data_IF_472625707719
#
_entry.id   IF_472625707719
#
_cell.length_a   1.000
_cell.length_b   1.000
_cell.length_c   1.000
_cell.angle_alpha   90.00
_cell.angle_beta   90.00
_cell.angle_gamma   90.00
#
_symmetry.space_group_name_H-M   'P 1'
#
loop_
_entity.id
_entity.type
_entity.pdbx_description
1 polymer ?
#
# COMPACT_ATOMS: atom_id res chain seq x y z
N UNK A 1 -20.93 -7.16 -9.16
CA UNK A 1 -19.86 -6.45 -8.66
C UNK A 1 -20.29 -5.99 -7.20
N UNK A 2 -19.25 -5.89 -6.20
CA UNK A 2 -19.52 -5.83 -5.14
C UNK A 2 -18.69 -4.59 -4.24
N UNK A 3 -18.92 -3.32 -3.35
CA UNK A 3 -18.27 -2.68 -2.79
C UNK A 3 -18.44 -2.83 -1.15
N UNK A 4 -16.89 -3.21 -0.60
CA UNK A 4 -16.86 -3.70 0.80
C UNK A 4 -16.45 -2.72 1.56
N UNK A 5 -16.93 -1.86 2.50
CA UNK A 5 -16.19 -1.24 3.18
C UNK A 5 -15.11 -1.93 4.15
N UNK A 6 -13.77 -1.68 4.66
CA UNK A 6 -13.07 -2.08 5.93
C UNK A 6 -13.15 -1.41 6.50
N UNK A 7 -13.11 -1.75 7.63
CA UNK A 7 -13.41 -1.21 9.44
C UNK A 7 -13.31 -2.46 10.09
N UNK A 8 -11.89 -1.95 10.41
CA UNK A 8 -10.69 -1.02 10.51
C UNK A 8 -10.01 -0.84 8.95
N UNK A 9 -9.69 0.79 8.79
CA UNK A 9 -8.81 0.75 7.58
C UNK A 9 -7.75 0.09 7.90
N UNK A 10 -7.24 -0.84 6.59
CA UNK A 10 -5.57 -1.40 6.81
C UNK A 10 -4.41 -1.07 6.19
N UNK A 11 -3.52 -0.98 7.15
CA UNK A 11 -2.21 -0.23 6.67
C UNK A 11 -1.64 -0.97 5.43
N UNK A 12 -1.11 -0.94 4.22
CA UNK A 12 -1.13 -0.77 2.94
C UNK A 12 -0.25 -0.41 2.50
N UNK A 13 1.25 -0.54 1.61
CA UNK A 13 1.92 0.26 0.97
C UNK A 13 1.29 -0.49 -0.40
N UNK A 14 1.57 0.60 -1.86
CA UNK A 14 1.14 0.68 -2.92
C UNK A 14 2.60 0.69 -3.67
N UNK A 15 2.70 -0.53 -4.85
CA UNK A 15 4.08 -0.76 -5.64
C UNK A 15 4.04 1.12 -5.97
N UNK A 16 5.10 1.91 -5.95
CA UNK A 16 4.89 3.24 -7.20
C UNK A 16 4.58 4.02 -6.33
N UNK A 17 4.13 3.75 -5.38
CA UNK A 17 2.90 5.31 -4.36
C UNK A 17 3.37 5.40 -2.72
N UNK A 18 4.02 4.24 -2.67
CA UNK A 18 4.37 4.22 -0.84
C UNK A 18 3.24 3.76 -0.28
N UNK A 19 3.62 4.18 1.39
CA UNK A 19 2.68 3.89 2.35
C UNK A 19 1.00 4.50 2.42
N UNK A 20 0.01 3.97 2.84
CA UNK A 20 -1.37 4.43 3.11
C UNK A 20 -2.02 3.61 3.85
N UNK A 21 -3.51 3.96 3.57
CA UNK A 21 -4.81 3.24 4.65
C UNK A 21 -5.44 2.63 3.33
N UNK A 22 -5.91 1.17 3.06
CA UNK A 22 -6.72 0.77 2.47
C UNK A 22 -8.17 0.91 3.41
N UNK A 23 -9.43 1.53 2.76
CA UNK A 23 -10.65 1.86 3.35
C UNK A 23 -11.57 1.06 2.60
N UNK A 24 -11.55 -0.12 1.20
CA UNK A 24 -12.30 -0.38 0.57
C UNK A 24 -11.74 -1.13 -0.15
N UNK A 25 -13.20 -2.46 -0.81
CA UNK A 25 -12.39 -3.33 -1.55
C UNK A 25 -13.65 -3.70 -2.48
N UNK A 26 -13.20 -3.12 -4.06
CA UNK A 26 -13.93 -3.44 -5.06
C UNK A 26 -13.81 -4.63 -5.75
N UNK A 27 -14.72 -5.67 -5.75
CA UNK A 27 -15.13 -7.11 -6.54
C UNK A 27 -15.99 -6.81 -7.74
N UNK A 28 -14.98 -6.66 -9.07
CA UNK A 28 -15.92 -6.81 -10.26
C UNK A 28 -16.05 -7.95 -10.84
N UNK A 29 -15.70 -9.19 -10.26
CA UNK A 29 -15.75 -10.82 -11.03
C UNK A 29 -14.73 -11.39 -11.34
N UNK A 30 -15.16 -13.02 -11.78
CA UNK A 30 -13.84 -13.74 -12.10
C UNK A 30 -12.75 -13.03 -13.21
N UNK A 31 -13.13 -12.04 -13.96
CA UNK A 31 -11.88 -11.37 -14.88
C UNK A 31 -11.50 -10.36 -14.48
N UNK A 32 -11.59 -9.74 -13.31
CA UNK A 32 -11.02 -8.24 -13.13
C UNK A 32 -10.18 -8.39 -11.46
N UNK A 33 -8.89 -7.92 -11.32
CA UNK A 33 -8.47 -7.92 -9.89
C UNK A 33 -9.13 -7.42 -8.65
N UNK A 34 -9.29 -7.58 -7.91
CA UNK A 34 -9.58 -7.12 -6.50
C UNK A 34 -9.21 -5.44 -6.68
N UNK A 35 -10.22 -4.82 -7.29
CA UNK A 35 -9.38 -3.38 -6.76
C UNK A 35 -9.62 -3.02 -4.89
N UNK A 36 -8.65 -2.12 -4.82
CA UNK A 36 -8.26 -1.60 -3.04
C UNK A 36 -8.93 0.11 -3.56
N UNK A 37 -9.31 0.56 -2.60
CA UNK A 37 -9.68 1.91 -2.31
C UNK A 37 -8.86 2.44 -1.13
N UNK A 38 -7.54 3.20 -1.80
CA UNK A 38 -6.59 3.58 -0.86
C UNK A 38 -6.15 5.22 -0.97
N UNK A 39 -6.16 5.05 0.29
CA UNK A 39 -5.29 6.90 0.67
C UNK A 39 -3.98 7.31 0.65
N UNK A 40 -3.20 7.55 0.20
CA UNK A 40 -1.47 7.60 0.05
C UNK A 40 -1.30 8.68 0.94
N UNK A 41 -0.33 8.45 2.39
CA UNK A 41 -0.28 9.04 3.43
C UNK A 41 0.65 10.96 2.73
N UNK A 42 1.58 10.47 1.81
CA UNK A 42 2.71 11.76 1.49
C UNK A 42 1.92 12.38 0.80
N UNK A 43 0.78 12.18 -0.13
CA UNK A 43 0.36 13.02 -1.25
C UNK A 43 -1.37 13.42 -0.50
N UNK A 44 -1.95 12.16 0.22
CA UNK A 44 -3.40 12.10 0.61
C UNK A 44 -4.18 12.04 -0.72
N UNK A 45 -3.69 11.61 -1.56
CA UNK A 45 -4.32 11.05 -3.18
C UNK A 45 -5.17 9.64 -2.73
N UNK A 46 -6.21 9.74 -3.50
CA UNK A 46 -7.25 8.20 -3.52
C UNK A 46 -6.69 7.62 -4.76
N UNK A 47 -6.44 6.62 -4.42
CA UNK A 47 -6.45 5.80 -5.55
C UNK A 47 -7.36 4.07 -5.45
N UNK A 48 -7.61 3.38 -6.76
CA UNK A 48 -8.21 2.64 -7.14
C UNK A 48 -6.86 1.91 -7.62
N UNK A 49 -6.58 0.64 -6.68
CA UNK A 49 -5.71 -0.21 -7.16
C UNK A 49 -5.53 -1.54 -7.20
N UNK A 50 -5.10 -2.40 -8.49
CA UNK A 50 -5.26 -3.99 -8.30
C UNK A 50 -4.67 -4.86 -7.88
N UNK A 51 -5.05 -5.68 -6.73
CA UNK A 51 -4.86 -6.58 -5.63
C UNK A 51 -3.00 -7.07 -6.01
N UNK A 52 -2.56 -7.12 -7.20
CA UNK A 52 -0.78 -7.67 -7.89
C UNK A 52 -0.17 -6.10 -7.39
N UNK A 53 -0.51 -5.23 -7.11
CA UNK A 53 -0.15 -4.03 -6.49
C UNK A 53 -0.11 -3.23 -5.07
N UNK A 54 -0.71 -4.23 -4.53
CA UNK A 54 -1.20 -4.21 -2.79
C UNK A 54 -0.44 -4.87 -2.15
N UNK A 55 0.67 -4.42 -0.93
CA UNK A 55 1.25 -4.92 -0.23
C UNK A 55 1.05 -4.89 1.71
N UNK A 56 0.97 -5.68 2.08
CA UNK A 56 0.98 -5.32 3.57
C UNK A 56 2.24 -4.41 3.97
N UNK A 57 1.87 -3.51 5.27
CA UNK A 57 2.83 -2.65 5.77
C UNK A 57 3.34 -4.08 6.87
N UNK A 58 4.93 -3.80 6.96
CA UNK A 58 5.64 -4.31 7.89
C UNK A 58 5.14 -4.43 9.51
N UNK A 59 4.86 -5.23 10.33
CA UNK A 59 4.20 -5.77 11.74
C UNK A 59 5.46 -6.16 12.66
N UNK A 60 6.03 -6.13 13.21
CA UNK A 60 7.22 -6.27 14.15
C UNK A 60 5.93 -7.37 15.62
N UNK A 61 4.85 -7.14 15.93
CA UNK A 61 4.59 -7.49 16.47
C UNK A 61 4.08 -9.15 16.18
N UNK A 62 3.49 -9.02 14.45
CA UNK A 62 3.15 -10.23 13.59
C UNK A 62 4.71 -10.74 12.85
N UNK A 63 5.63 -10.58 13.25
CA UNK A 63 6.66 -11.03 13.05
C UNK A 63 7.04 -10.53 11.58
N UNK A 64 6.11 -9.36 10.69
CA UNK A 64 6.30 -9.11 9.28
C UNK A 64 7.30 -8.24 9.44
N UNK A 65 8.66 -8.56 8.80
CA UNK A 65 9.29 -7.59 8.72
C UNK A 65 9.17 -6.21 7.64
N UNK A 66 9.63 -5.58 7.57
CA UNK A 66 9.39 -4.08 7.06
C UNK A 66 10.12 -4.24 5.66
N UNK A 67 9.14 -4.28 4.26
CA UNK A 67 9.64 -4.03 3.31
C UNK A 67 10.68 -3.25 3.00
N UNK A 68 11.90 -4.07 2.95
CA UNK A 68 13.48 -3.08 2.76
C UNK A 68 12.92 -2.25 1.19
N UNK A 69 12.65 -0.66 1.73
CA UNK A 69 12.53 0.51 0.81
C UNK A 69 13.70 0.54 -0.28
N UNK A 70 13.60 -0.03 -1.47
CA UNK A 70 14.70 0.02 -2.55
C UNK A 70 15.33 1.19 -2.32
N UNK A 71 16.98 1.06 -1.96
CA UNK A 71 17.50 1.96 -1.24
C UNK A 71 17.65 2.87 -2.71
N UNK A 72 17.20 3.94 -2.52
CA UNK A 72 17.72 5.31 -3.06
C UNK A 72 19.02 5.73 -2.11
N UNK A 73 20.20 5.70 -3.02
CA UNK A 73 21.19 5.88 -2.24
C UNK A 73 21.36 7.14 -2.17
N UNK A 74 21.03 7.84 -1.10
CA UNK A 74 21.60 9.33 -0.68
C UNK A 74 23.14 8.72 -0.10
N UNK A 75 23.81 8.71 -1.24
CA UNK A 75 25.07 9.58 -0.89
C UNK A 75 25.34 10.67 -0.11
N UNK A 76 25.57 10.86 1.26
CA UNK A 76 25.96 11.99 2.40
C UNK A 76 27.29 11.77 2.26
N UNK A 77 27.89 11.99 0.99
CA UNK A 77 29.05 12.26 1.33
C UNK A 77 29.48 13.25 2.25
N UNK A 78 30.21 12.15 3.00
CA UNK A 78 31.23 13.12 4.68
C UNK A 78 32.22 13.32 4.13
N UNK A 79 32.27 14.69 3.85
CA UNK A 79 33.50 15.19 3.44
C UNK A 79 34.16 16.11 4.71
N UNK A 80 35.37 15.08 5.05
CA UNK A 80 36.54 16.16 5.86
C UNK A 80 37.56 14.97 6.80
#
# INVERSE_FOLDING_TARGET
>A
MAFQQLDPTIPVHIVDKGAGFAFAVIDYGQEHNLIWVTAINDTGEIWCVPNPQVRLQGNWTMGRDRPTASATSDSCTKDD
#
